data_IF_501199339117
#
_entry.id   IF_501199339117
#
_cell.length_a   1.000
_cell.length_b   1.000
_cell.length_c   1.000
_cell.angle_alpha   90.00
_cell.angle_beta   90.00
_cell.angle_gamma   90.00
#
_symmetry.space_group_name_H-M   'P 1'
#
loop_
_entity.id
_entity.type
_entity.pdbx_description
1 polymer ?
#
# COMPACT_ATOMS: atom_id res chain seq x y z
N UNK A 1 3.05 17.17 -3.42
CA UNK A 1 4.34 17.61 -3.79
C UNK A 1 3.98 19.13 -4.82
N UNK A 2 3.45 18.52 -6.14
CA UNK A 2 3.67 19.36 -7.28
C UNK A 2 2.43 20.48 -7.33
N UNK A 3 1.53 20.48 -6.79
CA UNK A 3 0.60 21.31 -6.71
C UNK A 3 0.82 22.69 -5.46
N UNK A 4 1.53 22.16 -4.46
CA UNK A 4 1.79 23.10 -3.37
C UNK A 4 3.13 22.94 -2.71
N UNK A 5 3.97 22.98 -3.34
CA UNK A 5 5.51 22.71 -3.53
C UNK A 5 5.75 22.60 -1.56
N UNK A 6 5.15 20.93 -1.53
CA UNK A 6 4.68 20.95 -0.17
C UNK A 6 3.49 19.32 -0.02
N UNK A 7 3.08 19.56 1.48
CA UNK A 7 2.15 18.34 1.96
C UNK A 7 1.06 19.10 1.53
N UNK A 8 -0.28 18.43 1.59
CA UNK A 8 -1.49 18.92 1.12
C UNK A 8 -2.10 19.08 2.72
N UNK A 9 -1.99 20.14 3.05
CA UNK A 9 -2.46 21.03 4.78
C UNK A 9 -3.76 19.97 5.02
N UNK A 10 -4.75 19.40 4.53
CA UNK A 10 -5.71 18.69 4.81
C UNK A 10 -5.80 17.06 4.25
N UNK A 11 -4.46 16.75 4.04
CA UNK A 11 -4.24 15.15 3.86
C UNK A 11 -4.47 15.01 5.22
N UNK A 12 -4.21 13.62 5.22
CA UNK A 12 -3.97 12.60 6.87
C UNK A 12 -2.72 11.75 6.61
N UNK A 13 -2.25 11.49 5.38
CA UNK A 13 -1.13 10.09 5.64
C UNK A 13 -0.22 11.37 3.80
N UNK A 14 0.55 10.10 3.84
CA UNK A 14 1.80 9.99 2.73
C UNK A 14 1.98 9.06 2.02
N UNK A 15 1.70 8.73 0.67
CA UNK A 15 1.88 7.83 0.37
C UNK A 15 3.25 7.86 -0.65
N UNK A 16 3.97 6.56 -0.65
CA UNK A 16 5.13 6.46 -1.55
C UNK A 16 4.93 5.29 -2.82
N UNK A 17 5.34 5.58 -3.80
CA UNK A 17 5.37 4.78 -4.73
C UNK A 17 6.69 3.76 -4.80
N UNK A 18 6.84 2.58 -4.89
CA UNK A 18 7.99 1.77 -4.76
C UNK A 18 7.64 0.50 -6.21
N UNK A 19 8.95 0.58 -6.72
CA UNK A 19 8.88 -0.49 -8.04
C UNK A 19 9.17 -1.85 -7.08
N UNK A 20 8.26 -2.68 -7.99
CA UNK A 20 7.94 -4.02 -7.87
C UNK A 20 9.58 -5.26 -7.76
N UNK A 21 9.75 -4.84 -8.67
CA UNK A 21 10.99 -5.31 -8.85
C UNK A 21 12.15 -5.14 -8.17
N UNK A 22 12.09 -4.26 -7.23
CA UNK A 22 13.16 -4.08 -6.51
C UNK A 22 13.12 -4.15 -4.98
N UNK A 23 11.52 -4.96 -4.48
CA UNK A 23 11.53 -5.07 -3.34
C UNK A 23 12.23 -6.36 -2.76
N UNK A 24 12.52 -5.68 -1.66
CA UNK A 24 13.61 -6.56 -0.61
C UNK A 24 13.18 -6.75 0.49
N UNK A 25 12.95 -7.75 1.59
CA UNK A 25 12.14 -8.15 2.44
C UNK A 25 12.99 -7.56 4.00
N UNK A 26 14.27 -6.98 3.68
CA UNK A 26 15.00 -6.14 4.75
C UNK A 26 14.48 -4.60 4.67
N UNK A 27 13.46 -4.37 3.82
CA UNK A 27 12.71 -2.80 3.83
C UNK A 27 11.68 -3.16 5.04
N UNK A 28 11.00 -4.50 5.11
CA UNK A 28 10.05 -4.88 5.93
C UNK A 28 10.77 -5.49 7.56
N UNK A 29 11.81 -5.51 7.71
CA UNK A 29 12.10 -5.56 8.86
C UNK A 29 13.24 -4.28 9.47
N UNK A 30 13.27 -3.83 8.41
CA UNK A 30 14.03 -2.28 9.34
C UNK A 30 12.74 -1.72 9.83
N UNK A 31 11.38 -1.72 9.23
CA UNK A 31 10.48 -0.81 10.13
C UNK A 31 9.74 -1.70 10.72
N UNK A 32 9.84 -2.46 11.23
CA UNK A 32 9.68 -3.79 11.91
C UNK A 32 9.92 -3.32 13.29
N UNK A 33 9.36 -2.93 14.31
CA UNK A 33 9.54 -2.35 15.86
C UNK A 33 10.48 -0.83 15.63
N UNK A 34 10.43 -0.13 14.88
CA UNK A 34 11.56 0.95 14.46
C UNK A 34 10.72 2.14 15.36
N UNK A 35 11.29 2.63 16.21
CA UNK A 35 10.91 3.84 17.04
C UNK A 35 10.94 4.87 16.80
N UNK A 36 11.23 4.99 15.55
CA UNK A 36 10.80 6.26 14.70
C UNK A 36 9.46 6.35 14.16
N UNK A 37 9.12 5.32 12.99
CA UNK A 37 7.97 4.32 12.31
C UNK A 37 8.39 3.35 12.07
N UNK A 38 7.04 2.53 12.71
CA UNK A 38 6.96 1.39 12.94
C UNK A 38 6.27 0.73 11.59
N UNK A 39 6.31 -0.86 10.74
CA UNK A 39 5.41 -1.21 10.58
C UNK A 39 4.24 -1.46 11.00
N UNK A 40 3.16 -0.65 10.78
CA UNK A 40 1.79 -1.29 11.61
C UNK A 40 1.12 -2.03 10.97
N UNK A 41 0.79 -2.03 9.64
CA UNK A 41 0.07 -3.11 8.73
C UNK A 41 0.63 -3.67 7.51
N UNK A 42 0.77 -4.71 7.16
CA UNK A 42 1.38 -5.37 6.16
C UNK A 42 -0.36 -5.54 5.65
N UNK A 43 -0.49 -5.24 4.32
CA UNK A 43 -1.37 -5.71 3.17
C UNK A 43 -1.56 -6.80 1.57
N UNK A 44 -1.73 -7.45 1.54
CA UNK A 44 -1.33 -8.09 0.29
C UNK A 44 0.13 -9.48 0.21
N UNK A 45 -0.15 -9.67 -0.94
CA UNK A 45 1.15 -10.35 -0.92
C UNK A 45 2.52 -9.69 -1.42
N UNK A 46 3.32 -10.17 -1.85
CA UNK A 46 4.65 -9.24 -2.51
C UNK A 46 4.25 -9.46 -4.06
N UNK A 47 4.09 -10.35 -4.24
CA UNK A 47 3.79 -10.71 -5.89
C UNK A 47 2.07 -10.50 -6.50
N UNK A 48 1.15 -9.55 -5.53
CA UNK A 48 0.00 -9.16 -5.72
C UNK A 48 -0.24 -7.69 -5.45
N UNK A 49 -0.19 -7.22 -4.60
CA UNK A 49 -0.77 -6.45 -4.35
C UNK A 49 -0.67 -5.51 -2.72
N UNK A 50 0.95 -5.78 -2.89
CA UNK A 50 1.34 -5.38 -1.35
C UNK A 50 1.55 -3.62 -1.14
N UNK A 51 1.26 -3.70 0.28
CA UNK A 51 1.44 -2.43 0.57
C UNK A 51 1.63 -2.63 2.46
N UNK A 52 2.41 -1.59 2.56
CA UNK A 52 2.85 -1.43 3.97
C UNK A 52 2.22 0.38 4.79
N UNK A 53 1.47 0.05 5.36
CA UNK A 53 1.25 0.63 6.31
C UNK A 53 2.13 1.27 7.66
N UNK A 54 3.05 2.31 7.65
CA UNK A 54 4.13 2.54 8.54
C UNK A 54 3.55 3.43 9.31
N UNK A 55 3.43 3.51 10.27
CA UNK A 55 3.27 4.65 11.68
C UNK A 55 4.38 5.44 12.63
N UNK A 56 3.95 6.31 12.90
CA UNK A 56 4.62 7.08 13.76
C UNK A 56 4.34 7.51 15.15
N UNK A 57 3.45 7.13 15.73
CA UNK A 57 2.35 7.12 16.89
C UNK A 57 1.55 8.13 16.65
N UNK A 58 1.33 9.20 15.45
CA UNK A 58 0.48 10.39 15.17
C UNK A 58 0.31 10.23 13.64
N UNK A 59 1.17 10.12 12.59
CA UNK A 59 0.74 9.72 11.06
C UNK A 59 1.00 8.69 10.64
N UNK A 60 0.69 8.58 10.04
CA UNK A 60 0.68 7.47 8.36
C UNK A 60 1.33 7.42 7.17
N UNK A 61 2.13 6.76 6.97
CA UNK A 61 2.64 6.71 5.69
C UNK A 61 2.42 5.50 5.06
N UNK A 62 2.12 5.43 3.73
CA UNK A 62 1.31 4.10 2.88
C UNK A 62 2.82 3.88 1.75
N UNK A 63 3.62 2.44 2.00
CA UNK A 63 4.37 2.19 0.96
C UNK A 63 3.66 1.02 -0.18
N UNK A 64 3.67 1.79 -1.39
CA UNK A 64 3.04 0.59 -2.68
C UNK A 64 3.89 0.08 -3.52
N UNK A 65 3.84 -0.99 -3.93
CA UNK A 65 4.72 -1.17 -4.83
C UNK A 65 3.89 -1.38 -5.74
N UNK A 66 4.16 -0.99 -7.17
CA UNK A 66 4.33 -0.82 -8.45
C UNK A 66 4.32 -1.91 -9.44
N UNK A 67 4.26 -2.82 -9.95
CA UNK A 67 4.14 -3.89 -10.44
C UNK A 67 4.64 -3.84 -12.19
N UNK A 68 5.24 -4.28 -12.95
CA UNK A 68 5.42 -4.02 -14.21
C UNK A 68 4.56 -5.15 -15.18
N UNK A 69 3.83 -4.84 -16.15
CA UNK A 69 3.71 -5.41 -17.70
C UNK A 69 3.84 -4.76 -18.56
N UNK A 70 3.67 -4.96 -19.98
CA UNK A 70 4.58 -4.67 -20.98
C UNK A 70 4.44 -3.35 -21.62
N UNK A 71 3.14 -2.39 -21.28
CA UNK A 71 2.78 -1.49 -21.67
C UNK A 71 2.19 -0.38 -20.57
N UNK A 72 1.91 -0.96 -19.20
CA UNK A 72 1.37 -0.25 -18.31
C UNK A 72 2.59 -0.84 -16.81
N UNK A 73 2.53 -0.24 -15.65
CA UNK A 73 2.55 -0.88 -14.45
C UNK A 73 1.08 -0.56 -14.02
N UNK A 74 1.14 -1.33 -12.78
CA UNK A 74 -0.12 -1.14 -11.53
C UNK A 74 0.22 -1.43 -9.96
N UNK A 75 -0.65 -0.91 -9.81
CA UNK A 75 -0.56 -0.74 -7.93
C UNK A 75 -1.70 -1.38 -7.69
N UNK A 76 -1.75 -1.98 -6.45
CA UNK A 76 -2.70 -2.99 -5.67
C UNK A 76 -3.89 -2.03 -5.18
N UNK A 77 -5.12 -2.25 -5.18
CA UNK A 77 -5.69 -2.06 -4.22
C UNK A 77 -6.81 -2.53 -3.73
N UNK A 78 -7.26 -2.67 -2.67
CA UNK A 78 -7.90 -3.51 -1.78
C UNK A 78 -9.33 -3.10 -1.69
N UNK A 79 -10.62 -3.61 -1.64
CA UNK A 79 -11.88 -3.04 -0.71
C UNK A 79 -12.75 -4.65 -0.45
N UNK A 80 -12.65 -4.67 1.08
CA UNK A 80 -13.05 -5.94 1.71
C UNK A 80 -12.07 -6.84 0.83
N UNK A 81 -12.55 -7.99 0.51
CA UNK A 81 -11.34 -9.46 0.00
C UNK A 81 -11.56 -9.16 -1.57
N UNK A 82 -12.09 -7.95 -2.23
CA UNK A 82 -11.86 -7.48 -3.93
C UNK A 82 -10.61 -7.25 -3.82
N UNK A 83 -9.74 -7.46 -5.29
CA UNK A 83 -8.75 -6.76 -5.55
C UNK A 83 -9.22 -6.26 -6.79
N UNK A 84 -8.25 -5.02 -6.73
CA UNK A 84 -8.14 -4.24 -7.92
C UNK A 84 -6.39 -3.60 -8.33
N UNK A 85 -6.80 -3.04 -9.45
CA UNK A 85 -5.58 -2.60 -10.10
C UNK A 85 -5.53 -1.54 -10.41
N UNK A 86 -4.95 -0.01 -9.89
CA UNK A 86 -4.35 1.39 -9.88
C UNK A 86 -3.78 1.41 -11.33
N UNK A 87 -3.98 1.49 -12.53
CA UNK A 87 -2.89 1.28 -13.45
C UNK A 87 -2.51 2.81 -14.11
N UNK A 88 -0.75 2.70 -13.76
CA UNK A 88 -0.16 3.56 -13.94
C UNK A 88 0.71 3.22 -15.39
N UNK A 89 1.13 4.71 -15.87
CA UNK A 89 1.74 4.61 -17.04
C UNK A 89 2.96 4.12 -16.77
N UNK A 90 3.48 3.60 -17.78
CA UNK A 90 5.21 3.48 -17.32
C UNK A 90 5.63 4.36 -17.28
N UNK A 91 6.46 4.46 -16.21
CA UNK A 91 7.19 5.95 -15.76
C UNK A 91 8.86 5.47 -16.79
N UNK A 92 8.97 6.11 -17.63
CA UNK A 92 10.00 5.93 -18.35
C UNK A 92 11.59 6.68 -18.07
N UNK A 93 11.36 7.63 -16.59
CA UNK A 93 12.38 8.15 -15.84
C UNK A 93 12.10 8.95 -14.62
N UNK A 94 12.47 8.56 -13.31
CA UNK A 94 12.40 9.29 -12.76
C UNK A 94 13.77 10.34 -12.13
N UNK A 95 12.92 12.10 -11.95
CA UNK A 95 13.78 13.05 -11.55
C UNK A 95 13.69 13.24 -10.07
N UNK A 96 14.35 14.09 -9.68
CA UNK A 96 14.66 14.50 -8.45
C UNK A 96 13.86 16.26 -7.81
N UNK A 97 13.21 16.10 -6.89
CA UNK A 97 12.62 17.46 -6.27
C UNK A 97 13.23 17.63 -4.88
N UNK A 98 12.79 19.01 -4.32
CA UNK A 98 12.59 18.66 -3.29
C UNK A 98 11.74 19.27 -2.45
N UNK A 99 11.31 18.76 -1.55
CA UNK A 99 10.14 18.63 -0.39
C UNK A 99 11.18 19.01 0.77
N UNK A 100 10.72 20.41 1.36
CA UNK A 100 11.19 20.61 2.90
C UNK A 100 12.82 20.24 2.99
N UNK A 101 13.69 20.48 1.70
CA UNK A 101 15.32 20.06 2.18
C UNK A 101 15.71 19.24 2.08
N UNK A 102 14.65 17.67 1.56
CA UNK A 102 14.93 16.77 1.24
C UNK A 102 14.52 16.16 -0.36
N UNK A 103 15.36 15.84 -0.65
CA UNK A 103 15.66 15.43 -2.01
C UNK A 103 14.35 13.42 -2.14
N UNK A 104 13.71 14.13 -3.03
CA UNK A 104 12.50 12.49 -3.58
C UNK A 104 12.92 12.78 -5.22
N UNK A 105 12.36 11.58 -5.02
CA UNK A 105 12.37 10.76 -6.43
C UNK A 105 10.75 10.84 -7.16
N UNK A 106 10.48 11.90 -8.13
CA UNK A 106 9.15 11.69 -8.63
C UNK A 106 9.26 11.25 -10.15
N UNK A 107 7.90 10.87 -10.93
CA UNK A 107 8.07 11.11 -12.20
C UNK A 107 8.68 12.29 -12.64
N UNK A 108 9.16 12.50 -14.10
CA UNK A 108 9.90 13.65 -14.78
C UNK A 108 8.91 14.36 -15.99
N UNK A 109 7.41 14.00 -15.96
CA UNK A 109 6.41 14.32 -16.36
C UNK A 109 5.13 14.17 -15.13
N UNK A 110 4.96 15.36 -14.26
CA UNK A 110 4.43 14.90 -12.89
C UNK A 110 2.93 15.34 -13.45
N UNK A 111 2.80 16.39 -14.17
CA UNK A 111 1.27 16.75 -14.79
C UNK A 111 0.80 15.58 -15.40
N UNK A 112 1.63 14.55 -16.34
CA UNK A 112 1.07 13.50 -17.18
C UNK A 112 0.57 12.17 -16.52
N UNK A 113 1.88 12.11 -15.52
CA UNK A 113 1.59 11.20 -14.57
C UNK A 113 0.23 11.06 -13.74
N UNK A 114 0.01 12.96 -13.42
CA UNK A 114 -1.14 13.13 -11.96
C UNK A 114 -2.71 13.26 -13.18
N UNK A 115 -2.41 13.90 -14.47
CA UNK A 115 -3.43 13.42 -15.68
C UNK A 115 -3.46 11.76 -15.73
N UNK A 116 -3.21 10.95 -15.71
CA UNK A 116 -3.06 9.61 -16.17
C UNK A 116 -3.98 8.85 -14.50
N UNK A 117 -3.50 9.63 -13.64
CA UNK A 117 -4.07 8.94 -12.31
C UNK A 117 -5.02 9.25 -11.80
N UNK A 118 -5.36 10.97 -11.84
CA UNK A 118 -6.86 11.58 -11.29
C UNK A 118 -7.44 11.96 -12.74
N UNK A 119 -6.96 12.15 -13.60
CA UNK A 119 -8.21 12.25 -14.44
C UNK A 119 -7.67 13.94 -14.95
N UNK A 120 -7.96 14.51 -16.06
CA UNK A 120 -7.26 15.33 -16.85
C UNK A 120 -7.54 16.85 -16.19
N UNK A 121 -6.37 17.32 -15.35
CA UNK A 121 -6.83 18.50 -14.63
C UNK A 121 -7.39 18.23 -13.50
N UNK A 122 -8.29 17.28 -13.21
CA UNK A 122 -8.85 16.99 -11.50
C UNK A 122 -8.47 17.66 -10.77
N UNK A 123 -6.90 17.25 -10.49
CA UNK A 123 -6.32 16.60 -9.27
C UNK A 123 -5.64 18.24 -9.06
N UNK A 124 -5.73 19.50 -9.35
CA UNK A 124 -5.53 20.78 -9.63
C UNK A 124 -6.71 21.28 -8.53
N UNK A 125 -7.88 20.71 -8.57
CA UNK A 125 -8.92 21.23 -7.45
C UNK A 125 -9.49 19.78 -6.32
N UNK A 126 -9.15 19.09 -5.74
CA UNK A 126 -9.34 18.09 -4.81
C UNK A 126 -10.80 18.29 -3.84
N UNK A 127 -11.42 18.88 -4.00
CA UNK A 127 -12.50 19.62 -3.80
C UNK A 127 -13.72 18.29 -2.93
N UNK A 128 -13.84 17.37 -3.73
CA UNK A 128 -14.59 16.39 -3.83
C UNK A 128 -14.28 15.13 -2.50
N UNK A 129 -15.20 14.90 -1.50
CA UNK A 129 -15.03 13.97 -0.55
C UNK A 129 -15.31 12.42 -1.01
N UNK A 130 -15.52 12.41 -2.06
CA UNK A 130 -15.82 10.93 -2.59
C UNK A 130 -15.49 10.60 -4.08
N UNK A 131 -13.89 11.58 -4.76
CA UNK A 131 -13.12 11.08 -5.19
C UNK A 131 -12.43 9.85 -5.36
N UNK A 132 -12.53 8.95 -6.66
CA UNK A 132 -12.18 7.86 -6.87
C UNK A 132 -11.34 7.86 -7.68
N UNK A 133 -10.44 7.11 -7.75
CA UNK A 133 -9.29 6.67 -9.19
C UNK A 133 -9.89 6.73 -10.45
N UNK A 134 -9.95 7.00 -11.73
CA UNK A 134 -10.46 6.70 -12.93
C UNK A 134 -9.87 5.77 -13.02
N UNK A 135 -8.65 5.22 -13.01
CA UNK A 135 -7.86 4.02 -13.71
C UNK A 135 -8.16 3.38 -12.68
N UNK A 136 -8.74 2.18 -12.30
CA UNK A 136 -8.87 1.27 -11.26
C UNK A 136 -9.40 0.43 -12.35
N UNK A 137 -9.13 -1.37 -12.26
CA UNK A 137 -9.64 -1.98 -12.62
C UNK A 137 -9.72 -3.16 -11.91
N UNK A 138 -11.14 -4.03 -11.60
CA UNK A 138 -11.07 -5.08 -11.06
C UNK A 138 -10.38 -6.56 -11.57
N UNK A 139 -9.50 -6.83 -11.12
CA UNK A 139 -8.87 -8.35 -11.02
C UNK A 139 -9.49 -9.21 -10.55
N UNK A 140 -9.19 -9.56 -9.56
CA UNK A 140 -9.96 -10.86 -8.49
C UNK A 140 -10.43 -10.76 -7.24
N UNK A 141 -11.02 -12.00 -6.71
CA UNK A 141 -11.52 -12.08 -4.97
C UNK A 141 -10.50 -12.46 -4.86
N UNK A 142 -9.98 -12.45 -2.78
CA UNK A 142 -8.95 -13.03 -1.93
C UNK A 142 -9.56 -14.24 -1.88
N UNK A 143 -9.61 -15.45 -1.52
CA UNK A 143 -10.27 -16.39 -1.00
C UNK A 143 -10.11 -16.55 0.73
N UNK A 144 -10.62 -17.16 1.67
CA UNK A 144 -10.57 -17.32 2.82
C UNK A 144 -8.84 -17.12 3.30
N UNK A 145 -8.40 -18.15 2.64
CA UNK A 145 -7.15 -18.60 3.62
C UNK A 145 -6.27 -17.76 3.11
N UNK A 146 -6.11 -17.56 1.55
CA UNK A 146 -5.09 -16.36 1.05
C UNK A 146 -5.18 -15.25 1.66
N UNK A 147 -6.96 -14.23 1.64
CA UNK A 147 -7.03 -13.44 2.58
C UNK A 147 -6.52 -13.09 3.98
N UNK A 148 -6.22 -14.36 4.88
CA UNK A 148 -5.82 -14.28 5.78
C UNK A 148 -4.36 -14.09 5.99
N UNK A 149 -3.63 -14.29 5.23
CA UNK A 149 -2.30 -14.52 4.73
C UNK A 149 -1.81 -12.77 4.13
N UNK A 150 -2.63 -12.10 3.31
CA UNK A 150 -2.36 -10.79 2.80
C UNK A 150 -2.79 -10.12 3.86
N UNK A 151 -2.74 -10.13 4.84
CA UNK A 151 -3.17 -8.99 5.99
C UNK A 151 -2.55 -9.72 7.03
N UNK A 152 -1.84 -9.04 7.70
CA UNK A 152 -0.85 -9.02 8.95
C UNK A 152 -0.42 -7.31 9.92
N UNK A 153 -0.65 -7.37 10.67
CA UNK A 153 -0.86 -6.27 11.55
C UNK A 153 0.39 -6.43 12.98
N UNK A 154 0.93 -5.58 13.00
CA UNK A 154 1.99 -5.24 14.05
C UNK A 154 2.17 -3.94 15.37
N UNK A 155 2.52 -4.63 16.54
CA UNK A 155 3.07 -3.54 17.99
C UNK A 155 3.79 -2.93 17.10
N UNK A 156 4.07 -1.79 18.16
CA UNK A 156 4.76 -0.68 17.80
C UNK A 156 6.45 -1.29 18.07
N UNK A 157 5.86 -2.33 18.63
CA UNK A 157 7.83 -3.05 18.79
C UNK A 157 7.63 -3.90 18.27
N UNK A 158 7.15 -4.40 16.68
CA UNK A 158 7.08 -5.32 15.94
C UNK A 158 7.00 -6.61 15.68
N UNK A 159 5.75 -6.89 16.96
CA UNK A 159 5.14 -7.80 17.13
C UNK A 159 4.05 -8.16 16.19
N UNK A 160 4.07 -9.31 15.97
CA UNK A 160 2.83 -9.72 15.25
C UNK A 160 1.29 -9.80 15.61
N UNK A 161 0.15 -8.75 15.91
CA UNK A 161 -0.50 -8.95 16.63
C UNK A 161 -1.97 -10.32 15.69
N UNK A 162 -2.20 -11.05 17.13
CA UNK A 162 -3.29 -11.95 17.19
C UNK A 162 -4.34 -11.53 18.20
N UNK A 163 -4.33 -10.19 18.70
CA UNK A 163 -5.12 -9.82 19.84
C UNK A 163 -6.24 -9.93 19.60
N UNK A 164 -7.40 -9.99 20.19
CA UNK A 164 -8.93 -9.20 19.82
C UNK A 164 -8.92 -7.94 18.93
N UNK A 165 -8.05 -7.07 18.93
CA UNK A 165 -7.91 -5.58 18.72
C UNK A 165 -7.68 -6.11 16.97
N UNK A 166 -6.71 -6.58 16.36
CA UNK A 166 -6.36 -7.10 15.28
C UNK A 166 -7.59 -7.88 14.63
N UNK A 167 -8.22 -8.76 15.26
CA UNK A 167 -9.51 -9.92 14.90
C UNK A 167 -10.38 -8.52 14.39
N UNK A 168 -10.95 -7.84 15.51
CA UNK A 168 -11.81 -7.09 15.14
C UNK A 168 -11.60 -6.21 14.36
N UNK A 169 -10.35 -5.40 14.26
CA UNK A 169 -10.02 -3.97 13.02
C UNK A 169 -9.84 -5.10 11.56
N UNK A 170 -9.47 -6.37 11.94
CA UNK A 170 -9.50 -6.87 10.22
C UNK A 170 -11.45 -7.22 9.72
N UNK A 171 -12.05 -7.87 10.42
CA UNK A 171 -13.45 -7.64 10.33
C UNK A 171 -13.96 -6.86 10.20
N UNK A 172 -13.90 -5.50 10.31
CA UNK A 172 -14.76 -4.67 10.30
C UNK A 172 -13.84 -3.74 8.98
N UNK A 173 -12.84 -3.79 8.80
CA UNK A 173 -12.03 -2.86 7.82
C UNK A 173 -12.65 -3.98 6.69
N UNK A 174 -13.10 -5.35 6.21
CA UNK A 174 -13.01 -5.62 5.35
C UNK A 174 -14.42 -6.35 5.64
N UNK A 175 -15.08 -6.14 6.65
CA UNK A 175 -16.73 -6.39 6.23
C UNK A 175 -16.83 -7.60 5.95
N UNK A 176 -16.01 -8.67 6.93
CA UNK A 176 -15.85 -10.35 6.80
C UNK A 176 -16.50 -10.89 8.42
N UNK A 177 -17.33 -12.10 8.59
CA UNK A 177 -17.56 -12.48 9.62
C UNK A 177 -16.77 -13.72 9.87
N UNK A 178 -16.26 -13.29 10.76
CA UNK A 178 -15.31 -13.93 11.95
C UNK A 178 -15.24 -15.72 12.51
N UNK A 179 -16.77 -15.63 12.31
CA UNK A 179 -17.34 -17.03 12.56
C UNK A 179 -17.12 -18.06 11.90
N UNK A 180 -16.12 -18.42 10.60
CA UNK A 180 -16.01 -19.09 10.39
C UNK A 180 -14.41 -19.46 10.27
N UNK A 181 -13.87 -19.19 11.17
CA UNK A 181 -12.13 -19.35 11.56
C UNK A 181 -12.00 -19.52 12.94
N UNK A 182 -12.65 -20.63 13.55
CA UNK A 182 -12.14 -20.91 14.77
C UNK A 182 -10.60 -21.12 14.44
N UNK A 183 -9.71 -20.92 13.86
CA UNK A 183 -8.17 -21.53 13.63
C UNK A 183 -7.55 -20.21 13.12
N UNK A 184 -7.80 -18.87 13.39
CA UNK A 184 -6.88 -17.63 12.75
C UNK A 184 -6.05 -17.18 14.27
N UNK A 185 -5.72 -18.13 15.75
CA UNK A 185 -5.13 -18.20 16.60
C UNK A 185 -3.89 -19.26 16.06
N UNK A 186 -4.14 -20.19 15.33
CA UNK A 186 -3.98 -21.41 14.94
C UNK A 186 -3.10 -21.63 13.61
N UNK A 187 -3.46 -20.88 12.67
CA UNK A 187 -2.87 -21.15 11.71
C UNK A 187 -2.15 -20.05 10.65
N UNK A 188 -1.67 -18.84 11.13
CA UNK A 188 -1.27 -17.63 11.07
C UNK A 188 0.50 -18.23 11.49
N UNK A 189 1.23 -18.54 10.49
CA UNK A 189 2.63 -19.31 11.13
C UNK A 189 3.38 -17.78 11.28
N UNK A 190 3.78 -18.58 12.52
CA UNK A 190 5.24 -17.39 12.82
C UNK A 190 6.50 -16.71 12.62
N UNK A 191 6.46 -17.07 11.09
CA UNK A 191 6.86 -17.00 9.82
C UNK A 191 5.96 -16.13 8.80
N UNK A 192 6.84 -14.96 8.08
CA UNK A 192 5.91 -14.99 6.82
C UNK A 192 6.08 -16.06 5.83
N UNK A 193 5.04 -16.23 4.99
CA UNK A 193 5.22 -17.00 4.03
C UNK A 193 6.37 -16.63 2.91
N UNK A 194 7.20 -17.93 2.53
CA UNK A 194 8.36 -16.89 1.98
C UNK A 194 7.80 -17.38 0.54
N UNK A 195 7.58 -16.33 -0.32
CA UNK A 195 6.79 -15.92 -1.35
C UNK A 195 7.71 -16.53 -2.47
N UNK A 196 7.48 -17.19 -3.74
CA UNK A 196 8.14 -17.62 -4.56
C UNK A 196 8.81 -16.50 -5.34
N UNK A 197 9.97 -16.51 -6.10
CA UNK A 197 10.80 -14.93 -6.45
C UNK A 197 9.76 -15.10 -7.80
N UNK A 198 9.65 -13.54 -7.77
CA UNK A 198 8.94 -12.69 -9.04
C UNK A 198 9.77 -13.10 -10.00
N UNK A 199 9.01 -14.09 -10.97
CA UNK A 199 9.49 -14.69 -11.99
C UNK A 199 10.04 -13.35 -13.12
N UNK A 200 11.30 -13.82 -13.37
CA UNK A 200 11.81 -12.50 -14.38
C UNK A 200 11.16 -12.86 -15.49
#
# INVERSE_FOLDING_TARGET
WYRHCGLIPYTQDVDFGLFAEEYDENIRKYFLGNPTVYLWGALGLVNDSLEFRLFTGRYTFDLFWAYREDDHRWCGYQVQRDKYRRILPLLPKLCSCDLFGYRFSIPCSPVDYLNNEYGYDLWKNPLEKNYTWINIAYHSKWDDISWMYAVRLYTSKGELRQDKFAIDWIANHFNYSLKIIPSFLNVVPNQPVTLPPIKN
#
